data_IF_769279046567
#
_entry.id   IF_769279046567
#
_cell.length_a   1.000
_cell.length_b   1.000
_cell.length_c   1.000
_cell.angle_alpha   90.00
_cell.angle_beta   90.00
_cell.angle_gamma   90.00
#
_symmetry.space_group_name_H-M   'P 1'
#
loop_
_entity.id
_entity.type
_entity.pdbx_description
1 polymer ?
#
# COMPACT_ATOMS: atom_id res chain seq x y z
N UNK A 1 -30.47 -3.80 -27.13
CA UNK A 1 -30.00 -4.99 -26.60
C UNK A 1 -28.74 -4.07 -25.14
N UNK A 2 -28.72 -4.26 -24.13
CA UNK A 2 -28.32 -4.22 -23.12
C UNK A 2 -26.77 -4.85 -23.08
N UNK A 3 -25.67 -4.36 -23.48
CA UNK A 3 -24.28 -4.95 -22.71
C UNK A 3 -24.46 -4.53 -21.27
N UNK A 4 -23.99 -5.51 -20.43
CA UNK A 4 -23.32 -5.45 -18.82
C UNK A 4 -21.98 -4.31 -18.74
N UNK A 5 -21.84 -3.11 -18.75
CA UNK A 5 -20.25 -2.69 -18.14
C UNK A 5 -20.04 -3.55 -17.15
N UNK A 6 -19.08 -4.15 -17.43
CA UNK A 6 -18.17 -4.77 -16.39
C UNK A 6 -16.74 -3.61 -16.52
N UNK A 7 -17.88 -2.95 -14.77
CA UNK A 7 -16.25 -2.39 -14.06
C UNK A 7 -15.26 -3.33 -13.90
N UNK A 8 -14.17 -3.50 -14.87
CA UNK A 8 -12.97 -3.90 -14.05
C UNK A 8 -12.29 -2.70 -13.39
N UNK A 9 -12.58 -2.30 -12.38
CA UNK A 9 -11.49 -1.52 -11.49
C UNK A 9 -10.19 -2.14 -11.43
N UNK A 10 -9.28 -2.37 -12.70
CA UNK A 10 -7.74 -2.85 -12.73
C UNK A 10 -7.04 -1.38 -12.19
N UNK A 11 -6.09 -2.06 -11.24
CA UNK A 11 -5.40 -1.33 -10.69
C UNK A 11 -4.61 -1.18 -11.37
N UNK A 12 -4.43 -0.02 -11.79
CA UNK A 12 -3.21 0.94 -12.84
C UNK A 12 -2.43 1.96 -12.42
N UNK A 13 -1.40 1.80 -12.79
CA UNK A 13 -0.21 2.31 -11.76
C UNK A 13 0.25 3.34 -12.98
N UNK A 14 -0.18 4.84 -13.03
CA UNK A 14 0.55 5.75 -14.29
C UNK A 14 1.99 6.04 -14.22
N UNK A 15 2.03 5.39 -15.81
CA UNK A 15 3.17 5.75 -16.40
C UNK A 15 3.67 6.94 -16.44
N UNK A 16 3.24 8.05 -16.18
CA UNK A 16 3.74 9.71 -16.00
C UNK A 16 3.94 9.87 -14.66
N UNK A 17 4.20 9.23 -13.55
CA UNK A 17 4.90 8.90 -12.77
C UNK A 17 6.48 9.02 -13.09
N UNK A 18 7.26 9.88 -13.63
CA UNK A 18 8.81 10.13 -13.20
C UNK A 18 8.87 9.72 -11.70
N UNK A 19 9.39 8.50 -11.86
CA UNK A 19 10.04 7.73 -10.05
C UNK A 19 10.91 8.53 -9.57
N UNK A 20 9.95 9.43 -8.57
CA UNK A 20 10.43 9.08 -7.65
C UNK A 20 9.85 7.84 -6.61
N UNK A 21 10.99 6.69 -7.01
CA UNK A 21 11.76 5.89 -6.31
C UNK A 21 12.35 6.53 -5.33
N UNK A 22 11.91 7.04 -3.94
CA UNK A 22 12.44 7.37 -2.93
C UNK A 22 13.56 6.01 -2.94
N UNK A 23 14.32 5.33 -3.61
CA UNK A 23 15.33 4.68 -2.64
C UNK A 23 15.95 5.17 -1.56
N UNK A 24 15.19 4.81 -0.53
CA UNK A 24 15.84 5.12 0.74
C UNK A 24 16.96 4.31 0.30
N UNK A 25 18.40 5.27 0.67
CA UNK A 25 19.93 4.40 0.60
C UNK A 25 19.68 3.38 1.64
N UNK A 26 20.20 2.50 1.03
CA UNK A 26 20.35 1.33 1.66
C UNK A 26 21.97 1.68 2.80
N UNK A 27 20.81 2.39 4.16
CA UNK A 27 22.07 2.03 5.09
C UNK A 27 21.80 0.25 4.98
N UNK A 28 22.94 -0.26 5.04
CA UNK A 28 23.01 -1.63 5.35
C UNK A 28 22.59 -2.36 6.44
N UNK A 29 21.33 -1.89 6.60
CA UNK A 29 20.47 -2.78 7.73
C UNK A 29 19.06 -2.87 7.38
N UNK A 30 18.98 -4.66 7.23
CA UNK A 30 18.27 -5.54 6.58
C UNK A 30 17.27 -4.64 6.68
N UNK A 31 16.17 -4.06 6.28
CA UNK A 31 14.78 -3.80 5.82
C UNK A 31 13.61 -4.87 6.48
N UNK A 32 13.65 -4.52 8.17
CA UNK A 32 12.32 -5.70 8.98
C UNK A 32 11.90 -6.08 7.70
N UNK A 33 11.16 -7.17 7.62
CA UNK A 33 10.08 -7.52 7.01
C UNK A 33 8.71 -6.80 7.17
N UNK A 34 9.07 -6.36 7.93
CA UNK A 34 7.51 -5.17 8.67
C UNK A 34 7.75 -3.65 8.39
N UNK A 35 9.03 -3.46 7.60
CA UNK A 35 9.10 -2.09 7.30
C UNK A 35 8.04 -1.72 5.86
N UNK A 36 7.52 -0.22 6.17
CA UNK A 36 6.68 0.34 4.93
C UNK A 36 7.07 1.40 4.20
N UNK A 37 7.13 1.44 3.18
CA UNK A 37 7.27 2.21 1.96
C UNK A 37 5.77 3.40 1.49
N UNK A 38 5.93 4.18 2.06
CA UNK A 38 5.14 5.40 2.08
C UNK A 38 4.92 5.85 0.17
N UNK A 39 4.13 5.42 0.37
CA UNK A 39 4.17 5.64 -1.62
C UNK A 39 2.36 6.29 -2.11
N UNK A 40 2.49 7.55 -2.35
CA UNK A 40 1.76 8.12 -3.20
C UNK A 40 1.53 8.17 -4.82
N UNK A 41 1.97 7.19 -5.37
CA UNK A 41 1.59 6.13 -6.35
C UNK A 41 1.02 4.84 -6.47
N UNK A 42 1.30 4.24 -5.31
CA UNK A 42 0.32 3.14 -4.73
C UNK A 42 -1.11 3.60 -5.12
N UNK A 43 -2.29 3.17 -5.22
CA UNK A 43 -3.76 3.20 -5.48
C UNK A 43 -3.94 2.12 -3.94
N UNK A 44 -3.64 1.17 -3.34
CA UNK A 44 -4.08 -0.05 -3.09
C UNK A 44 -2.48 0.17 -1.62
N UNK A 45 -2.72 -0.52 -0.69
CA UNK A 45 -1.79 -1.02 0.57
C UNK A 45 -1.39 -2.40 0.08
N UNK A 46 -0.16 -2.54 0.00
CA UNK A 46 0.60 -4.17 -0.82
C UNK A 46 1.41 -4.60 0.69
N UNK A 47 0.96 -5.65 0.65
CA UNK A 47 2.62 -6.40 1.97
C UNK A 47 2.42 -8.04 0.88
N UNK A 48 3.96 -8.10 1.24
CA UNK A 48 4.80 -9.35 1.01
C UNK A 48 4.72 -10.93 2.03
N UNK A 49 4.62 -10.13 3.08
CA UNK A 49 4.54 -11.01 4.31
C UNK A 49 3.07 -11.52 5.05
N UNK A 50 2.84 -12.64 5.01
CA UNK A 50 2.02 -13.33 5.36
C UNK A 50 1.52 -12.82 6.70
N UNK A 51 2.79 -12.40 7.11
CA UNK A 51 2.58 -13.11 9.08
C UNK A 51 2.09 -11.50 9.76
N UNK A 52 2.37 -10.42 9.14
CA UNK A 52 1.85 -9.29 8.98
C UNK A 52 0.39 -8.74 9.35
N UNK A 53 -0.36 -10.04 8.48
CA UNK A 53 -1.69 -10.23 8.93
C UNK A 53 -2.61 -10.68 10.31
N UNK A 54 -3.43 -9.79 10.14
CA UNK A 54 -4.59 -9.76 11.52
C UNK A 54 -5.28 -10.71 10.73
N UNK A 55 -6.16 -10.82 10.04
CA UNK A 55 -6.80 -11.58 8.71
C UNK A 55 -6.72 -11.57 7.59
N UNK A 56 -7.19 -12.65 7.01
CA UNK A 56 -6.78 -12.39 5.07
C UNK A 56 -7.85 -13.45 4.46
N UNK A 57 -8.46 -13.01 3.72
CA UNK A 57 -9.54 -13.29 2.64
C UNK A 57 -8.74 -14.25 1.58
N UNK A 58 -8.55 -15.24 0.99
CA UNK A 58 -8.23 -15.54 0.23
C UNK A 58 -9.05 -16.58 -0.87
N UNK A 59 -10.22 -16.32 -0.93
CA UNK A 59 -11.22 -16.37 -2.09
C UNK A 59 -11.58 -15.97 -3.19
N UNK A 60 -10.66 -14.23 -3.01
CA UNK A 60 -10.35 -13.10 -4.30
C UNK A 60 -9.31 -13.65 -5.42
N UNK A 61 -9.73 -13.85 -6.43
CA UNK A 61 -8.99 -14.15 -7.64
C UNK A 61 -9.54 -12.67 -8.34
N UNK A 62 -7.90 -12.49 -7.85
CA UNK A 62 -7.76 -11.58 -8.65
C UNK A 62 -6.22 -10.93 -9.33
N UNK A 63 -5.86 -9.87 -9.69
CA UNK A 63 -4.37 -9.36 -10.56
C UNK A 63 -3.90 -8.36 -10.26
N UNK A 64 -2.80 -7.74 -10.76
CA UNK A 64 -2.72 -6.38 -10.83
C UNK A 64 -1.31 -6.37 -11.64
N UNK A 65 -1.52 -5.31 -12.52
CA UNK A 65 -0.51 -5.33 -13.64
C UNK A 65 0.49 -4.17 -13.08
N UNK A 66 1.98 -4.41 -13.20
CA UNK A 66 2.69 -3.52 -12.92
C UNK A 66 3.21 -3.07 -14.37
N UNK A 67 3.99 -1.69 -13.85
CA UNK A 67 4.63 -0.97 -15.16
C UNK A 67 5.60 -1.86 -15.82
N UNK A 68 5.55 -2.95 -15.66
CA UNK A 68 6.60 -3.94 -16.37
C UNK A 68 6.12 -4.43 -17.81
N UNK A 69 4.61 -4.07 -17.50
CA UNK A 69 3.86 -5.00 -18.50
C UNK A 69 3.50 -6.36 -17.98
N UNK A 70 3.97 -7.03 -16.88
CA UNK A 70 4.01 -8.39 -16.58
C UNK A 70 2.34 -7.86 -15.26
N UNK A 71 1.67 -8.83 -14.99
CA UNK A 71 0.68 -9.08 -14.20
C UNK A 71 0.96 -10.10 -13.16
N UNK A 72 0.65 -9.58 -12.25
CA UNK A 72 1.04 -10.57 -11.09
C UNK A 72 -0.14 -11.03 -9.88
N UNK A 73 -0.39 -12.35 -9.82
CA UNK A 73 -1.58 -12.42 -9.29
C UNK A 73 -1.60 -12.32 -7.11
N UNK A 74 -3.00 -11.29 -6.83
CA UNK A 74 -3.19 -11.42 -5.82
C UNK A 74 -3.44 -12.86 -5.14
N UNK A 75 -2.81 -12.91 -4.00
CA UNK A 75 -2.83 -13.89 -2.83
C UNK A 75 -3.69 -14.36 -2.14
N UNK A 76 -4.52 -13.08 -1.53
CA UNK A 76 -5.23 -12.79 -0.91
C UNK A 76 -5.61 -11.12 -0.55
N UNK A 77 -6.62 -10.43 0.27
CA UNK A 77 -6.92 -9.48 0.59
C UNK A 77 -7.42 -9.49 2.15
N UNK A 78 -6.78 -8.45 3.09
CA UNK A 78 -6.80 -8.53 4.53
C UNK A 78 -6.66 -7.66 5.50
N UNK A 79 -6.12 -7.03 6.47
CA UNK A 79 -6.11 -6.35 7.54
C UNK A 79 -4.85 -6.63 8.35
N UNK A 80 -4.04 -5.39 8.12
CA UNK A 80 -2.44 -5.18 8.98
C UNK A 80 -2.48 -4.56 9.73
N UNK A 81 -1.59 -4.31 10.73
CA UNK A 81 -1.89 -3.32 11.83
C UNK A 81 -0.11 -3.47 11.80
N UNK A 82 0.38 -1.77 11.47
CA UNK A 82 1.65 -1.52 11.23
C UNK A 82 2.49 -0.65 12.44
N UNK A 83 1.10 -0.33 13.46
CA UNK A 83 1.72 -0.16 14.70
C UNK A 83 0.22 0.50 15.96
N UNK A 84 0.42 0.73 16.94
CA UNK A 84 -0.57 1.21 17.87
C UNK A 84 -1.63 1.54 17.46
N UNK A 85 -1.50 2.31 16.35
CA UNK A 85 -2.31 3.60 15.99
C UNK A 85 -3.08 3.46 14.54
N UNK A 86 -2.65 2.87 13.78
CA UNK A 86 -2.50 2.48 12.21
C UNK A 86 -2.86 0.50 12.03
N UNK A 87 -4.15 0.93 11.58
CA UNK A 87 -4.23 -0.52 11.24
C UNK A 87 -4.88 -0.28 9.58
N UNK A 88 -3.76 -1.25 8.63
CA UNK A 88 -4.56 -0.79 7.09
C UNK A 88 -5.82 -2.04 6.69
N UNK A 89 -6.55 -1.42 6.71
CA UNK A 89 -7.52 -2.45 5.74
C UNK A 89 -7.40 -2.88 4.31
N UNK A 90 -7.77 -3.86 3.71
CA UNK A 90 -7.64 -3.77 1.83
C UNK A 90 -6.42 -4.32 1.64
N UNK A 91 -5.76 -4.41 2.49
CA UNK A 91 -3.97 -5.06 2.26
C UNK A 91 -4.12 -6.17 0.72
N UNK A 92 -3.41 -5.98 0.13
CA UNK A 92 -3.47 -7.04 -1.07
C UNK A 92 -2.21 -7.73 -0.40
N UNK A 93 -1.88 -8.74 -0.53
CA UNK A 93 -1.20 -9.86 -0.01
C UNK A 93 -0.94 -10.49 -1.31
N UNK A 94 0.70 -9.65 -2.15
CA UNK A 94 1.58 -10.30 -3.34
C UNK A 94 3.01 -10.71 -2.86
N UNK A 95 3.17 -12.27 -2.36
CA UNK A 95 4.28 -13.04 -1.84
C UNK A 95 5.52 -12.49 -2.57
N UNK A 96 5.14 -12.30 -4.18
CA UNK A 96 5.89 -12.03 -5.05
C UNK A 96 6.97 -10.58 -5.06
N UNK A 97 6.17 -9.75 -4.08
CA UNK A 97 6.70 -8.57 -4.09
C UNK A 97 7.69 -8.69 -2.78
N UNK A 98 8.48 -7.53 -2.88
CA UNK A 98 9.90 -7.41 -2.01
C UNK A 98 9.79 -6.25 -1.11
N UNK A 99 8.56 -5.63 -1.07
CA UNK A 99 8.38 -3.98 -0.09
C UNK A 99 7.25 -4.15 0.29
N UNK A 100 6.47 -4.02 1.63
CA UNK A 100 4.84 -3.46 1.43
C UNK A 100 4.93 -1.75 1.85
N UNK A 101 4.05 -1.74 0.44
CA UNK A 101 3.54 -0.47 0.12
C UNK A 101 2.12 0.38 0.61
N UNK A 102 2.80 1.42 1.65
CA UNK A 102 1.62 1.85 2.25
C UNK A 102 0.69 3.19 1.16
N UNK A 103 -0.23 2.92 0.33
CA UNK A 103 -0.73 3.94 -0.23
C UNK A 103 -1.05 4.98 0.42
N UNK A 104 -0.89 5.99 0.47
CA UNK A 104 -1.29 8.11 0.45
C UNK A 104 -2.71 7.61 0.53
N UNK A 105 -3.72 7.74 -0.52
CA UNK A 105 -4.51 7.74 -1.24
C UNK A 105 -5.86 6.81 -0.46
N UNK A 106 -5.44 5.60 -0.49
CA UNK A 106 -6.20 4.46 0.75
C UNK A 106 -6.19 4.81 1.78
N UNK A 107 -5.23 5.40 2.53
CA UNK A 107 -4.85 5.20 3.83
C UNK A 107 -5.69 7.18 3.98
N UNK A 108 -5.64 7.89 3.81
CA UNK A 108 -6.13 9.31 3.58
C UNK A 108 -8.01 9.19 3.26
N UNK A 109 -8.07 8.22 1.98
CA UNK A 109 -9.68 8.07 1.80
C UNK A 109 -10.55 6.46 3.24
N UNK A 110 -9.74 6.24 3.96
CA UNK A 110 -10.35 4.93 4.83
C UNK A 110 -10.32 5.66 6.01
N UNK A 111 -9.54 6.52 6.56
CA UNK A 111 -9.44 6.75 7.91
C UNK A 111 -9.52 8.55 8.45
N UNK A 112 -8.92 8.89 7.11
CA UNK A 112 -8.74 10.65 6.71
C UNK A 112 -7.69 11.05 7.38
N UNK A 113 -6.83 10.19 7.42
CA UNK A 113 -5.13 10.61 8.38
C UNK A 113 -4.27 11.61 7.16
N UNK A 114 -3.77 12.83 7.93
CA UNK A 114 -2.98 13.12 6.84
C UNK A 114 -1.83 12.58 6.76
N UNK A 115 -1.10 12.91 6.01
CA UNK A 115 0.44 12.67 5.31
C UNK A 115 1.08 14.10 5.11
N UNK A 116 2.24 14.42 5.83
CA UNK A 116 2.66 15.65 5.60
C UNK A 116 4.48 15.40 5.41
N UNK A 117 4.52 15.79 4.51
CA UNK A 117 5.93 15.90 4.16
C UNK A 117 7.19 17.08 4.30
N UNK A 118 7.88 16.78 4.63
CA UNK A 118 8.60 18.19 4.73
C UNK A 118 10.37 17.72 4.88
N UNK A 119 11.56 18.54 4.52
CA UNK A 119 12.28 18.31 3.50
C UNK A 119 13.39 17.37 4.25
N UNK A 120 13.05 16.55 5.13
CA UNK A 120 13.79 15.53 6.17
C UNK A 120 12.79 14.26 6.58
N UNK A 121 11.53 14.51 6.44
CA UNK A 121 10.40 13.54 6.84
C UNK A 121 9.44 13.17 6.37
N UNK A 122 8.76 12.19 6.01
CA UNK A 122 7.05 12.04 5.95
C UNK A 122 6.66 11.49 7.34
N UNK A 123 5.14 12.64 7.53
CA UNK A 123 4.91 12.08 8.81
C UNK A 123 3.16 11.62 8.52
N UNK A 124 2.78 10.69 9.82
CA UNK A 124 1.44 10.65 9.15
C UNK A 124 0.89 11.06 10.23
N UNK A 125 -0.33 11.72 10.41
CA UNK A 125 -0.95 12.61 11.47
C UNK A 125 -2.50 12.11 11.71
N UNK A 126 -3.26 11.88 13.04
CA UNK A 126 -4.35 11.85 13.01
C UNK A 126 -5.45 12.92 13.06
N UNK A 127 -6.33 12.14 12.27
CA UNK A 127 -7.36 13.30 11.40
C UNK A 127 -8.02 14.58 12.66
N UNK A 128 -7.85 13.79 13.70
CA UNK A 128 -8.82 14.48 15.12
C UNK A 128 -8.20 15.22 15.66
N UNK A 129 -6.91 14.40 16.11
CA UNK A 129 -6.26 14.87 17.75
C UNK A 129 -5.09 15.59 17.10
N UNK A 130 -4.39 15.93 15.26
CA UNK A 130 -3.36 15.98 15.11
C UNK A 130 -2.31 15.70 15.52
N UNK A 131 -2.15 14.30 16.37
CA UNK A 131 -1.03 13.80 16.48
C UNK A 131 -0.01 12.73 15.38
N UNK A 132 1.05 13.35 16.14
CA UNK A 132 1.87 12.23 15.07
C UNK A 132 1.86 10.73 14.97
N UNK A 133 1.12 9.73 14.38
CA UNK A 133 1.24 8.42 14.46
C UNK A 133 1.89 7.10 13.77
N UNK A 134 2.46 7.87 12.78
CA UNK A 134 3.60 7.11 11.86
C UNK A 134 4.65 8.02 11.40
N UNK A 135 5.64 7.41 10.51
CA UNK A 135 6.40 8.09 10.14
C UNK A 135 7.61 6.87 9.04
#
# INVERSE_FOLDING_TARGET
TSQPATNNSGISFSSSTFCFVGILTVSRNTLCNDTWVIDSGATHHVSHDRNLFLSMDTSLESSVNLPTGSTIRISGVGSVRVNSDIILQNVLFIPEFRLNLLSISSLTTADGSRVIFDKTSCEIQDPIRGLKIGQ
#
